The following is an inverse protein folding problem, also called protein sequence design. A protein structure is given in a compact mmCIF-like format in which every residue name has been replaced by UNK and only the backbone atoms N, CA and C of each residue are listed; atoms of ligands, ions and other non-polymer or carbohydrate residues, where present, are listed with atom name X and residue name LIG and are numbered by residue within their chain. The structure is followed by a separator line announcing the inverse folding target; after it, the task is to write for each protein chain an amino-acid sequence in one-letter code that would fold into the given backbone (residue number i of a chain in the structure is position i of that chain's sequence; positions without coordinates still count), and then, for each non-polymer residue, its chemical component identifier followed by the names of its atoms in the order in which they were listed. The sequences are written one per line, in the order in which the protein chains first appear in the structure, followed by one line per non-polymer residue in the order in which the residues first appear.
data_IF_563396926284
#
_entry.id   IF_563396926284
#
_cell.length_a   1.000
_cell.length_b   1.000
_cell.length_c   1.000
_cell.angle_alpha   90.00
_cell.angle_beta   90.00
_cell.angle_gamma   90.00
#
_symmetry.space_group_name_H-M   'P 1'
#
loop_
_entity.id
_entity.type
_entity.pdbx_description
1 polymer ?
#
# COMPACT_ATOMS: atom_id res chain seq x y z
N UNK A 1 19.50 -7.22 2.52
CA UNK A 1 18.46 -5.90 2.12
C UNK A 1 19.42 -5.65 0.73
N UNK A 2 18.74 -6.39 -0.22
CA UNK A 2 19.72 -5.30 -1.51
C UNK A 2 18.57 -3.94 -1.83
N UNK A 3 19.40 -2.93 -2.03
CA UNK A 3 18.76 -1.75 -2.64
C UNK A 3 19.03 -1.65 -4.20
N UNK A 4 18.09 -0.64 -4.65
CA UNK A 4 18.13 -0.56 -5.96
C UNK A 4 17.51 0.61 -6.51
N UNK A 5 16.90 0.63 -7.94
CA UNK A 5 16.09 0.98 -8.51
C UNK A 5 15.08 0.49 -9.46
N UNK A 6 13.89 0.96 -9.62
CA UNK A 6 13.36 0.31 -10.81
C UNK A 6 12.77 1.66 -11.56
N UNK A 7 12.84 2.05 -12.76
CA UNK A 7 12.70 3.12 -14.15
C UNK A 7 10.92 2.72 -14.00
N UNK A 8 9.92 3.64 -13.94
CA UNK A 8 8.69 3.67 -14.40
C UNK A 8 8.84 3.79 -15.85
N UNK A 9 7.92 3.48 -16.27
CA UNK A 9 7.06 3.88 -17.76
C UNK A 9 7.36 4.97 -18.48
N UNK A 10 7.64 6.16 -17.16
CA UNK A 10 7.57 7.48 -17.83
C UNK A 10 9.22 8.19 -17.90
N UNK A 11 9.83 7.09 -17.29
CA UNK A 11 11.44 7.15 -17.16
C UNK A 11 11.84 7.80 -15.51
N UNK A 12 10.83 8.03 -14.47
CA UNK A 12 11.14 8.03 -13.13
C UNK A 12 11.61 6.89 -12.20
N UNK A 13 12.72 7.10 -11.60
CA UNK A 13 13.55 6.63 -11.10
C UNK A 13 12.98 6.53 -10.00
N UNK A 14 12.31 4.94 -9.33
CA UNK A 14 11.62 4.54 -7.87
C UNK A 14 12.54 3.85 -7.18
N UNK A 15 13.25 4.34 -5.79
CA UNK A 15 14.09 3.76 -5.19
C UNK A 15 13.45 2.46 -4.35
N UNK A 16 14.11 1.62 -4.73
CA UNK A 16 13.72 0.27 -4.21
C UNK A 16 14.51 -0.38 -2.95
N UNK A 17 13.80 -1.34 -2.06
CA UNK A 17 14.63 -1.98 -0.66
C UNK A 17 14.08 -3.52 -0.83
N UNK A 18 14.71 -4.47 -1.10
CA UNK A 18 14.54 -6.04 -1.45
C UNK A 18 14.65 -6.72 -0.33
N UNK A 19 14.07 -7.44 0.54
CA UNK A 19 14.72 -7.96 1.75
C UNK A 19 13.79 -9.69 1.73
N UNK A 20 14.67 -10.97 1.98
CA UNK A 20 14.27 -12.17 1.16
C UNK A 20 14.83 -12.33 -0.45
N UNK A 21 14.04 -13.69 -0.64
CA UNK A 21 14.43 -14.05 -2.30
C UNK A 21 13.13 -14.40 -2.46
N UNK A 22 12.15 -14.04 -3.61
CA UNK A 22 11.24 -14.94 -4.40
C UNK A 22 11.75 -16.41 -4.66
N UNK A 23 11.35 -17.02 -3.81
CA UNK A 23 11.62 -18.75 -4.81
C UNK A 23 10.36 -19.14 -4.98
N UNK A 24 9.51 -18.44 -5.95
CA UNK A 24 8.18 -19.08 -6.67
C UNK A 24 7.26 -19.91 -6.25
N UNK A 25 7.83 -19.79 -4.55
CA UNK A 25 6.70 -20.98 -3.92
C UNK A 25 5.65 -20.24 -2.95
N UNK A 26 5.84 -18.42 -2.59
CA UNK A 26 5.17 -17.97 -2.06
C UNK A 26 5.19 -16.52 -2.57
N UNK A 27 4.27 -15.91 -3.15
CA UNK A 27 3.94 -14.70 -3.83
C UNK A 27 5.21 -13.57 -3.00
N UNK A 28 5.35 -12.57 -3.43
CA UNK A 28 5.94 -11.49 -2.62
C UNK A 28 5.31 -10.51 -2.10
N UNK A 29 5.59 -9.97 -1.16
CA UNK A 29 5.32 -8.56 -0.57
C UNK A 29 5.72 -7.55 -1.37
N UNK A 30 4.88 -6.46 -1.88
CA UNK A 30 4.76 -4.95 -2.66
C UNK A 30 4.71 -4.45 -1.58
N UNK A 31 5.35 -3.54 -1.02
CA UNK A 31 5.01 -2.19 0.59
C UNK A 31 5.27 -1.05 0.25
N UNK A 32 3.82 -0.57 -0.23
CA UNK A 32 4.00 1.11 -0.62
C UNK A 32 3.30 1.74 0.95
N UNK A 33 4.45 2.67 0.68
CA UNK A 33 4.14 3.81 1.82
C UNK A 33 2.52 4.69 1.79
N UNK A 34 2.27 5.43 2.59
CA UNK A 34 1.39 6.55 2.94
C UNK A 34 2.20 7.25 2.70
N UNK A 35 1.26 8.45 1.99
CA UNK A 35 1.53 10.27 1.93
C UNK A 35 2.62 10.75 2.96
N UNK A 36 3.56 11.15 2.33
CA UNK A 36 5.06 12.07 3.17
C UNK A 36 5.49 11.34 4.25
N UNK A 37 5.54 9.98 3.80
CA UNK A 37 6.74 9.03 4.04
C UNK A 37 7.61 8.24 3.10
N UNK A 38 8.17 7.85 3.71
CA UNK A 38 9.22 6.98 2.56
C UNK A 38 9.37 5.37 2.86
N UNK A 39 10.20 4.63 2.44
CA UNK A 39 10.19 3.07 2.56
C UNK A 39 10.10 2.51 3.90
N UNK A 40 11.04 3.46 4.53
CA UNK A 40 11.69 3.02 5.73
C UNK A 40 10.57 2.87 6.55
N UNK A 41 9.81 3.32 6.66
CA UNK A 41 8.66 2.77 7.72
C UNK A 41 8.30 1.71 7.85
N UNK A 42 8.66 0.65 6.48
CA UNK A 42 8.37 -0.58 6.68
C UNK A 42 10.00 -1.31 6.99
N UNK A 43 10.57 -0.50 7.73
CA UNK A 43 11.77 -1.73 8.13
C UNK A 43 11.65 -2.20 9.57
N UNK A 44 10.47 -1.81 10.49
CA UNK A 44 10.12 -2.61 11.50
C UNK A 44 9.57 -3.89 11.19
N UNK A 45 8.69 -3.77 10.56
CA UNK A 45 7.85 -5.18 10.14
C UNK A 45 8.91 -6.27 9.64
N UNK A 46 9.32 -5.75 8.40
CA UNK A 46 10.45 -6.64 7.09
C UNK A 46 11.62 -7.25 8.22
N UNK A 47 11.60 -6.24 9.54
CA UNK A 47 12.76 -7.31 10.62
C UNK A 47 11.80 -8.32 10.65
N UNK A 48 11.10 -8.23 11.64
CA UNK A 48 10.22 -8.97 12.38
C UNK A 48 9.55 -10.19 11.32
N UNK A 49 9.10 -9.96 9.77
CA UNK A 49 9.05 -10.92 8.85
C UNK A 49 10.51 -11.99 8.44
N UNK A 50 11.53 -11.66 9.08
CA UNK A 50 12.79 -12.29 9.08
C UNK A 50 13.19 -12.73 7.50
N UNK A 51 12.54 -12.27 6.20
CA UNK A 51 12.84 -12.49 4.98
C UNK A 51 12.15 -13.66 4.46
N UNK A 52 10.87 -14.38 4.81
CA UNK A 52 10.07 -14.85 4.12
C UNK A 52 8.74 -14.47 4.83
N UNK A 53 7.71 -13.99 4.04
CA UNK A 53 7.75 -13.92 2.51
C UNK A 53 8.94 -12.99 2.46
N UNK A 54 9.31 -12.74 0.89
CA UNK A 54 9.66 -11.75 -0.11
C UNK A 54 9.69 -10.27 0.26
N UNK A 55 10.16 -9.15 0.37
CA UNK A 55 9.75 -7.88 0.62
C UNK A 55 10.20 -7.00 0.27
N UNK A 56 9.48 -6.49 -1.02
CA UNK A 56 9.92 -5.05 -1.44
C UNK A 56 9.74 -3.54 -1.21
N UNK A 57 10.24 -2.98 -0.31
CA UNK A 57 9.69 -1.78 -0.36
C UNK A 57 9.97 -0.53 -1.15
N UNK A 58 9.31 0.14 -1.42
CA UNK A 58 9.56 1.45 -2.36
C UNK A 58 9.21 2.79 -2.29
N UNK A 59 9.81 3.92 -2.58
CA UNK A 59 9.73 5.31 -2.58
C UNK A 59 8.80 5.53 -3.36
N UNK A 60 7.25 5.72 -2.80
CA UNK A 60 6.03 6.69 -4.52
C UNK A 60 7.45 7.95 -4.95
N UNK A 61 6.84 8.05 -6.11
CA UNK A 61 7.56 9.39 -6.93
C UNK A 61 7.24 10.44 -6.18
N UNK A 62 8.26 11.32 -5.77
CA UNK A 62 8.46 12.94 -4.91
C UNK A 62 8.64 12.39 -3.92
N UNK A 63 8.63 11.27 -3.09
CA UNK A 63 9.37 11.07 -1.99
C UNK A 63 10.28 10.07 -1.94
N UNK A 64 11.28 9.92 -0.55
CA UNK A 64 12.50 9.75 -0.59
C UNK A 64 13.47 9.60 -1.26
N UNK A 65 14.07 8.48 -1.59
CA UNK A 65 15.40 9.00 -2.88
C UNK A 65 14.60 8.56 -3.90
N UNK A 66 13.61 8.48 -4.56
CA UNK A 66 12.86 8.26 -5.95
C UNK A 66 12.90 9.66 -6.67
N UNK A 67 12.52 9.51 -7.77
CA UNK A 67 13.03 10.74 -8.99
C UNK A 67 11.43 11.86 -8.53
N UNK A 68 11.53 13.04 -8.80
CA UNK A 68 10.38 14.18 -8.48
C UNK A 68 10.46 14.84 -9.93
N UNK A 69 9.23 14.05 -10.40
CA UNK A 69 8.81 14.56 -11.74
C UNK A 69 8.19 15.84 -11.18
N UNK A 70 8.17 16.96 -12.58
CA UNK A 70 7.24 17.94 -12.91
C UNK A 70 6.34 17.88 -12.30
N UNK A 71 5.29 19.17 -11.94
CA UNK A 71 3.83 19.05 -11.62
C UNK A 71 3.15 18.66 -12.32
N UNK A 72 1.54 18.15 -12.23
CA UNK A 72 1.01 17.24 -13.02
C UNK A 72 1.59 15.85 -13.03
N UNK A 73 2.68 15.49 -12.93
CA UNK A 73 3.46 13.98 -13.32
C UNK A 73 2.90 13.09 -11.88
N UNK A 74 1.73 13.49 -10.80
CA UNK A 74 1.42 13.15 -9.90
C UNK A 74 0.05 12.08 -9.43
N UNK A 75 -0.38 11.90 -10.61
CA UNK A 75 -1.86 11.18 -10.85
C UNK A 75 -2.16 10.38 -10.30
N UNK A 76 -3.30 9.64 -10.03
CA UNK A 76 -3.00 8.36 -9.67
C UNK A 76 -2.94 7.29 -10.58
N UNK A 77 -3.05 7.29 -12.14
CA UNK A 77 -2.61 6.41 -12.84
C UNK A 77 -1.10 6.19 -13.48
N UNK A 78 -0.31 7.42 -12.72
CA UNK A 78 1.32 7.73 -12.99
C UNK A 78 1.81 6.59 -11.22
N UNK A 79 0.88 7.16 -10.28
CA UNK A 79 1.50 5.63 -9.16
C UNK A 79 0.94 4.41 -9.35
N UNK A 80 0.02 4.31 -9.87
CA UNK A 80 -0.10 2.60 -10.52
C UNK A 80 0.57 2.38 -11.47
N UNK A 81 1.06 3.23 -12.37
CA UNK A 81 1.76 2.57 -13.31
C UNK A 81 3.55 2.16 -12.31
N UNK A 82 3.47 2.94 -11.39
CA UNK A 82 4.89 3.06 -11.03
C UNK A 82 4.68 1.44 -9.72
N UNK A 83 3.44 1.46 -9.24
CA UNK A 83 3.39 0.22 -8.38
C UNK A 83 3.29 -1.12 -9.65
N UNK A 84 2.70 -1.06 -10.08
CA UNK A 84 3.26 -2.18 -11.54
C UNK A 84 4.52 -2.43 -11.82
N UNK A 85 5.10 -1.16 -12.02
CA UNK A 85 6.59 -1.40 -12.36
C UNK A 85 7.81 -1.99 -11.36
N UNK A 86 7.28 -1.61 -9.91
CA UNK A 86 8.17 -1.90 -8.84
C UNK A 86 7.53 -3.37 -8.48
N UNK A 87 6.59 -4.06 -8.27
CA UNK A 87 5.65 -5.11 -8.39
C UNK A 87 5.99 -6.09 -9.50
N UNK A 88 6.68 -6.05 -10.90
CA UNK A 88 7.12 -7.03 -12.03
C UNK A 88 8.46 -7.03 -11.29
N UNK A 89 8.88 -6.14 -10.81
CA UNK A 89 10.55 -6.37 -10.51
C UNK A 89 10.36 -7.58 -9.50
N UNK A 90 9.43 -7.05 -8.54
CA UNK A 90 9.34 -7.78 -7.18
C UNK A 90 9.26 -9.70 -7.58
N UNK A 91 8.41 -9.89 -8.62
CA UNK A 91 7.99 -10.94 -9.15
C UNK A 91 8.70 -11.90 -9.64
N UNK A 92 9.54 -10.89 -10.42
CA UNK A 92 10.69 -10.59 -11.59
C UNK A 92 10.26 -12.10 -13.06
N UNK A 93 10.96 -12.25 -13.42
CA UNK A 93 10.83 -12.37 -14.85
C UNK A 93 10.19 -14.01 -15.32
N UNK A 94 9.67 -14.96 -13.72
CA UNK A 94 8.40 -15.55 -14.08
C UNK A 94 7.31 -15.30 -14.14
N UNK A 95 6.90 -13.60 -13.82
CA UNK A 95 5.47 -13.39 -13.67
C UNK A 95 4.67 -14.27 -12.46
N UNK A 96 3.97 -14.16 -12.41
CA UNK A 96 3.03 -14.58 -11.05
C UNK A 96 2.50 -13.26 -10.13
N UNK A 97 1.75 -13.52 -9.65
CA UNK A 97 1.07 -12.47 -8.59
C UNK A 97 1.77 -11.82 -7.68
N UNK A 98 1.52 -10.62 -6.92
CA UNK A 98 2.20 -10.01 -5.34
C UNK A 98 0.87 -9.85 -4.09
N UNK A 99 1.08 -10.09 -3.05
CA UNK A 99 0.87 -9.64 -2.54
C UNK A 99 0.79 -8.03 -2.17
N UNK A 100 -0.26 -6.88 -2.45
CA UNK A 100 -0.06 -5.60 -1.95
C UNK A 100 -0.14 -5.29 -0.69
N UNK A 101 0.72 -4.82 -0.09
CA UNK A 101 0.85 -3.90 1.54
C UNK A 101 0.38 -2.46 1.43
N UNK A 102 0.04 -2.01 1.82
CA UNK A 102 -0.05 -0.93 1.80
C UNK A 102 -0.68 0.04 2.95
N UNK A 103 -0.02 1.67 3.57
CA UNK A 103 -0.33 1.72 4.61
C UNK A 103 -0.96 3.19 3.87
N UNK A 104 -2.23 3.93 4.58
CA UNK A 104 -2.81 5.13 4.28
C UNK A 104 -2.75 4.97 2.44
N UNK A 105 -2.33 5.98 1.78
CA UNK A 105 -1.98 6.16 0.19
C UNK A 105 -2.05 5.14 -0.35
N UNK A 106 -0.68 4.50 0.28
CA UNK A 106 -0.27 3.11 -0.39
C UNK A 106 -1.37 1.97 -0.01
N UNK A 107 -2.07 1.81 0.73
CA UNK A 107 -3.44 0.94 0.61
C UNK A 107 -4.33 1.19 -0.23
N UNK A 108 -4.64 2.62 -0.38
CA UNK A 108 -5.97 3.27 -1.64
C UNK A 108 -5.18 2.84 -2.88
N UNK A 109 -4.23 3.23 -2.94
CA UNK A 109 -3.38 2.48 -4.57
C UNK A 109 -3.78 1.14 -4.25
N UNK A 110 -3.33 0.49 -3.59
CA UNK A 110 -3.58 -1.12 -3.86
C UNK A 110 -4.21 -1.66 -4.00
N UNK A 111 -5.80 -1.23 -3.39
CA UNK A 111 -7.02 -1.07 -3.85
C UNK A 111 -7.51 -0.98 -5.28
N UNK A 112 -7.18 0.45 -5.61
CA UNK A 112 -6.66 0.48 -7.05
C UNK A 112 -6.44 -0.03 -8.02
N UNK A 113 -5.16 -0.38 -7.97
CA UNK A 113 -4.39 -1.46 -8.74
C UNK A 113 -4.86 -2.65 -8.92
N UNK A 114 -6.12 -3.66 -7.68
CA UNK A 114 -6.48 -4.93 -7.53
C UNK A 114 -7.71 -4.69 -8.44
N UNK A 115 -8.48 -3.45 -8.36
CA UNK A 115 -9.81 -3.26 -9.12
C UNK A 115 -8.90 -2.96 -10.84
N UNK A 116 -8.33 -2.60 -11.10
CA UNK A 116 -7.43 -2.62 -12.63
C UNK A 116 -7.02 -3.78 -12.73
N UNK A 117 -6.53 -4.56 -12.18
CA UNK A 117 -5.58 -5.71 -12.52
C UNK A 117 -6.04 -6.74 -11.54
N UNK A 118 -6.69 -7.10 -11.27
CA UNK A 118 -7.05 -8.40 -10.38
C UNK A 118 -5.71 -9.97 -10.72
N UNK A 119 -5.78 -10.08 -11.72
CA UNK A 119 -4.97 -11.03 -11.71
C UNK A 119 -2.98 -10.76 -11.57
N UNK A 120 -3.21 -9.68 -11.11
CA UNK A 120 -1.68 -9.83 -10.76
C UNK A 120 -1.34 -9.75 -8.84
N UNK A 121 -2.59 -9.57 -8.30
CA UNK A 121 -2.75 -9.53 -7.06
C UNK A 121 -3.30 -10.92 -6.34
N UNK A 122 -2.37 -10.97 -5.15
CA UNK A 122 -2.59 -12.29 -4.53
C UNK A 122 -3.15 -12.32 -3.42
N UNK A 123 -2.83 -11.16 -2.63
CA UNK A 123 -3.63 -10.38 -1.65
C UNK A 123 -3.40 -9.14 -1.28
N UNK A 124 -4.15 -8.42 -0.24
CA UNK A 124 -4.05 -7.25 0.35
C UNK A 124 -3.95 -7.66 1.75
N UNK A 125 -2.71 -6.68 2.35
CA UNK A 125 -2.90 -5.98 3.55
C UNK A 125 -2.49 -4.13 3.33
N UNK A 126 -3.98 -3.85 3.76
CA UNK A 126 -4.96 -2.92 4.28
C UNK A 126 -4.02 -2.30 5.48
N UNK A 127 -3.06 -1.15 5.93
CA UNK A 127 -2.87 -0.75 6.93
C UNK A 127 -3.40 0.52 6.74
N UNK A 128 -4.47 1.23 7.83
CA UNK A 128 -5.09 2.15 8.27
C UNK A 128 -5.67 3.43 7.07
N UNK A 129 -6.12 2.48 5.95
CA UNK A 129 -6.32 3.24 4.62
C UNK A 129 -7.83 3.14 4.00
N UNK A 130 -8.31 3.97 3.46
CA UNK A 130 -9.64 3.57 2.95
C UNK A 130 -9.66 3.58 1.54
N UNK A 131 -10.85 3.04 0.91
CA UNK A 131 -11.14 3.35 -0.55
C UNK A 131 -11.47 4.54 -1.70
N UNK A 132 -11.21 5.71 -0.36
CA UNK A 132 -11.77 6.65 -1.12
C UNK A 132 -13.17 6.98 -1.11
N UNK A 133 -13.95 8.03 -1.69
CA UNK A 133 -15.36 8.63 -1.06
C UNK A 133 -15.73 8.51 -2.06
N UNK A 134 -16.87 8.12 -1.71
CA UNK A 134 -18.19 7.80 -2.86
C UNK A 134 -18.85 9.60 -3.36
N UNK A 135 -18.70 10.91 -2.48
CA UNK A 135 -19.35 11.85 -2.60
C UNK A 135 -18.45 12.94 -3.03
N UNK A 136 -18.94 13.44 -3.61
CA UNK A 136 -18.17 14.49 -4.33
C UNK A 136 -17.56 15.42 -3.45
N UNK A 137 -18.60 16.14 -2.98
CA UNK A 137 -17.95 17.16 -1.79
C UNK A 137 -17.23 16.40 -0.27
N UNK A 138 -17.22 15.07 0.08
CA UNK A 138 -16.46 14.68 0.84
C UNK A 138 -14.48 14.80 0.16
N UNK A 139 -14.65 14.30 -0.99
CA UNK A 139 -13.90 14.22 -2.29
C UNK A 139 -12.67 15.60 -2.28
N UNK A 140 -13.67 16.69 -2.48
CA UNK A 140 -13.41 18.16 -2.46
C UNK A 140 -12.75 18.22 -1.20
N UNK A 141 -13.69 18.19 0.34
CA UNK A 141 -12.61 18.38 1.47
C UNK A 141 -11.46 17.86 1.71
N UNK A 142 -11.59 16.83 1.08
CA UNK A 142 -10.60 15.76 1.56
C UNK A 142 -9.36 16.36 0.93
N UNK A 143 -9.60 16.56 -0.70
CA UNK A 143 -8.34 17.83 -1.69
C UNK A 143 -8.11 18.79 -1.30
N UNK A 144 -9.08 19.45 -0.32
CA UNK A 144 -8.46 20.98 0.12
C UNK A 144 -7.40 20.71 1.57
N UNK A 145 -7.99 19.45 1.98
CA UNK A 145 -6.98 19.29 3.60
C UNK A 145 -5.84 18.52 2.97
N UNK A 146 -5.97 17.84 1.91
CA UNK A 146 -3.87 17.99 0.70
C UNK A 146 -3.26 18.78 0.74
N UNK A 147 -4.04 19.96 0.02
CA UNK A 147 -3.43 21.24 -0.01
C UNK A 147 -2.52 21.97 1.08
N UNK A 148 -3.71 21.85 2.14
CA UNK A 148 -3.41 22.93 3.37
C UNK A 148 -2.03 22.23 3.80
N UNK A 149 -2.14 21.06 3.94
CA UNK A 149 -1.08 20.20 4.51
C UNK A 149 0.19 19.88 3.80
N UNK A 150 0.04 19.83 2.69
CA UNK A 150 1.13 19.78 1.70
C UNK A 150 2.24 20.76 2.15
N UNK A 151 1.54 22.39 1.98
CA UNK A 151 2.14 23.61 2.74
C UNK A 151 2.93 23.35 4.04
N UNK A 152 2.22 22.80 4.74
CA UNK A 152 2.67 22.45 6.19
C UNK A 152 4.04 21.61 6.33
N UNK A 153 3.77 20.71 5.11
CA UNK A 153 4.68 19.14 5.82
C UNK A 153 5.69 20.16 4.17
N UNK A 154 5.73 20.65 3.60
CA UNK A 154 6.85 20.84 2.25
C UNK A 154 7.16 19.98 1.34
N UNK A 155 6.18 19.13 1.03
CA UNK A 155 6.39 18.27 0.08
C UNK A 155 7.02 19.05 -1.06
N UNK A 156 7.31 18.35 -2.18
CA UNK A 156 7.45 18.72 -3.78
C UNK A 156 6.23 19.47 -4.23
N UNK A 157 6.37 20.64 -4.51
CA UNK A 157 5.30 21.01 -5.17
C UNK A 157 4.78 20.29 -6.14
N UNK A 158 3.42 20.24 -6.17
CA UNK A 158 2.54 19.57 -7.22
C UNK A 158 2.44 17.72 -6.85
N UNK A 159 3.54 17.41 -5.92
CA UNK A 159 2.91 16.00 -5.61
C UNK A 159 2.47 15.99 -4.72
N UNK A 160 1.62 16.46 -3.39
CA UNK A 160 0.49 16.31 -3.43
C UNK A 160 -0.85 15.85 -4.44
N UNK A 161 -1.28 15.87 -5.25
CA UNK A 161 -2.02 15.11 -6.08
C UNK A 161 -1.91 13.92 -5.84
N UNK A 162 -0.90 13.20 -5.50
CA UNK A 162 -0.76 11.82 -5.53
C UNK A 162 -1.40 11.66 -4.24
N UNK A 163 -2.10 11.92 -3.72
CA UNK A 163 -2.81 12.05 -2.19
C UNK A 163 -4.35 12.41 -2.59
N UNK A 164 -4.65 13.00 -3.78
CA UNK A 164 -5.90 13.22 -3.87
C UNK A 164 -6.75 12.53 -4.59
N UNK A 165 -8.15 12.73 -4.49
CA UNK A 165 -9.24 11.81 -4.90
C UNK A 165 -9.85 12.38 -6.21
N UNK A 166 -10.38 12.10 -7.27
CA UNK A 166 -10.67 12.93 -8.34
C UNK A 166 -12.40 12.21 -9.06
N UNK A 167 -12.60 10.79 -8.35
CA UNK A 167 -13.74 9.83 -8.78
C UNK A 167 -14.07 8.99 -7.77
N UNK A 168 -15.17 8.63 -7.56
CA UNK A 168 -15.57 7.40 -6.74
C UNK A 168 -15.21 5.59 -7.09
N UNK A 169 -14.24 5.34 -8.00
CA UNK A 169 -13.97 4.47 -8.93
C UNK A 169 -13.37 3.15 -7.73
N UNK A 170 -12.74 3.44 -7.07
CA UNK A 170 -12.53 2.36 -6.06
C UNK A 170 -13.48 1.97 -4.97
N UNK A 171 -14.13 2.88 -4.45
CA UNK A 171 -14.93 2.48 -3.51
C UNK A 171 -16.56 1.57 -4.19
N UNK A 172 -16.27 1.92 -5.38
CA UNK A 172 -17.79 1.55 -6.39
C UNK A 172 -17.33 0.23 -6.93
N UNK A 173 -16.30 -0.19 -7.29
CA UNK A 173 -15.75 -1.69 -7.16
C UNK A 173 -15.21 -2.47 -6.11
N UNK A 174 -15.24 -1.86 -4.79
CA UNK A 174 -14.72 -2.55 -3.81
C UNK A 174 -15.18 -4.23 -4.21
N UNK A 175 -16.66 -4.32 -4.46
CA UNK A 175 -17.15 -6.14 -4.36
C UNK A 175 -16.13 -6.96 -5.35
N UNK A 176 -15.80 -6.37 -6.27
CA UNK A 176 -15.39 -7.10 -7.67
C UNK A 176 -13.63 -7.27 -7.02
N UNK A 177 -13.37 -7.42 -5.84
CA UNK A 177 -11.55 -7.25 -5.47
C UNK A 177 -12.11 -8.60 -4.48
N UNK A 178 -11.48 -9.51 -5.24
CA UNK A 178 -12.14 -11.16 -4.83
C UNK A 178 -10.85 -12.01 -3.81
N UNK A 179 -9.43 -10.75 -4.18
CA UNK A 179 -8.39 -11.47 -3.51
C UNK A 179 -8.61 -11.59 -1.69
N UNK A 180 -7.97 -12.85 -0.91
CA UNK A 180 -8.16 -12.43 0.39
C UNK A 180 -7.55 -10.88 1.16
N UNK A 181 -7.73 -10.33 2.12
CA UNK A 181 -7.58 -9.41 2.53
C UNK A 181 -7.25 -9.78 4.23
N UNK A 182 -6.15 -8.87 4.62
CA UNK A 182 -5.87 -8.44 5.96
C UNK A 182 -6.09 -7.03 6.15
N UNK A 183 -6.68 -7.33 6.94
CA UNK A 183 -6.79 -5.52 7.73
C UNK A 183 -5.99 -5.05 8.94
N UNK A 184 -5.05 -4.24 9.02
CA UNK A 184 -4.78 -4.14 10.01
C UNK A 184 -4.70 -2.47 10.53
N UNK A 185 -5.34 -1.73 11.58
CA UNK A 185 -5.76 -0.39 12.19
C UNK A 185 -5.22 -0.26 13.48
N UNK A 186 -4.72 0.87 13.83
CA UNK A 186 -5.23 1.11 15.43
C UNK A 186 -5.95 1.58 15.87
N UNK A 187 -6.40 1.32 17.54
CA UNK A 187 -7.58 1.51 18.16
C UNK A 187 -7.96 2.78 17.81
N UNK A 188 -6.97 3.61 18.10
CA UNK A 188 -7.02 5.69 18.10
C UNK A 188 -7.08 5.68 16.68
N UNK A 189 -7.28 4.98 15.82
CA UNK A 189 -7.06 5.90 14.24
C UNK A 189 -8.78 5.35 14.04
N UNK A 190 -9.25 6.57 14.96
CA UNK A 190 -10.66 6.78 14.05
C UNK A 190 -11.01 7.56 12.85
N UNK A 191 -9.86 7.92 11.98
CA UNK A 191 -10.50 8.15 10.47
C UNK A 191 -10.59 7.44 9.70
N UNK A 192 -9.77 5.81 10.21
CA UNK A 192 -10.23 4.60 8.94
C UNK A 192 -10.87 3.48 9.50
N UNK A 193 -11.03 3.41 11.17
CA UNK A 193 -12.32 3.06 11.43
C UNK A 193 -13.38 2.66 10.42
N UNK A 194 -14.28 3.59 10.10
CA UNK A 194 -15.27 3.49 9.01
C UNK A 194 -14.94 2.80 7.89
N UNK A 195 -13.31 2.33 7.53
CA UNK A 195 -13.14 2.14 6.41
C UNK A 195 -13.05 0.42 6.36
N UNK A 196 -12.69 -0.14 7.84
CA UNK A 196 -11.98 -1.37 8.46
C UNK A 196 -13.57 -1.33 8.38
N UNK A 197 -14.71 -1.11 8.53
CA UNK A 197 -16.37 -2.01 8.51
C UNK A 197 -16.96 -2.10 7.02
N UNK A 198 -16.20 -0.88 6.43
CA UNK A 198 -16.62 -1.14 5.02
C UNK A 198 -15.69 -2.42 4.56
N UNK A 199 -14.61 -2.86 4.24
CA UNK A 199 -13.86 -3.73 4.07
C UNK A 199 -14.35 -5.02 4.44
N UNK A 200 -15.16 -4.96 5.54
CA UNK A 200 -15.62 -6.45 6.00
C UNK A 200 -17.00 -6.64 5.60
N UNK A 201 -17.61 -5.62 4.72
CA UNK A 201 -18.64 -5.43 4.37
C UNK A 201 -18.44 -6.76 3.00
N UNK A 202 -17.15 -5.24 2.34
CA UNK A 202 -17.35 -5.64 0.92
C UNK A 202 -17.09 -6.44 0.26
N UNK A 203 -15.17 -6.78 0.87
CA UNK A 203 -14.08 -7.31 0.52
C UNK A 203 -14.20 -8.66 1.30
N UNK A 204 -13.55 -9.90 0.54
CA UNK A 204 -13.02 -10.72 1.31
C UNK A 204 -11.82 -11.19 2.34
N UNK A 205 -12.08 -10.32 3.20
CA UNK A 205 -11.60 -10.24 4.53
C UNK A 205 -10.98 -11.30 5.50
N UNK A 206 -9.80 -11.66 5.14
CA UNK A 206 -9.80 -13.17 6.18
C UNK A 206 -9.35 -12.98 7.97
N UNK A 207 -8.93 -11.75 7.83
CA UNK A 207 -8.66 -10.99 9.14
C UNK A 207 -8.86 -9.47 9.66
N UNK A 208 -9.12 -8.75 10.16
CA UNK A 208 -8.91 -7.22 10.90
C UNK A 208 -8.69 -7.95 12.25
N UNK A 209 -7.07 -7.05 12.03
CA UNK A 209 -6.22 -6.65 13.86
C UNK A 209 -6.58 -5.17 13.80
N UNK A 210 -6.83 -5.04 15.19
CA UNK A 210 -7.19 -4.00 15.93
C UNK A 210 -6.43 -3.50 16.49
N UNK A 211 -5.16 -2.83 16.92
CA UNK A 211 -4.32 -2.64 18.20
C UNK A 211 -4.28 -1.82 18.84
N UNK A 212 -4.74 -2.34 20.08
CA UNK A 212 -4.77 -1.04 21.22
C UNK A 212 -4.10 -0.33 21.52
N UNK A 213 -4.05 0.91 21.64
CA UNK A 213 -3.54 1.64 21.64
C UNK A 213 -2.64 2.80 20.92
N UNK A 214 -2.54 1.72 19.75
CA UNK A 214 -2.08 2.75 18.59
C UNK A 214 -2.70 3.59 17.78
N UNK A 215 -1.93 4.59 16.92
CA UNK A 215 -2.75 5.35 15.46
C UNK A 215 -2.75 4.81 14.49
N UNK A 216 -2.48 5.90 13.66
CA UNK A 216 -2.25 6.08 12.41
C UNK A 216 -1.32 5.22 11.78
N UNK A 217 0.16 5.02 12.13
CA UNK A 217 1.64 4.59 12.01
C UNK A 217 1.83 3.07 12.91
N UNK A 218 0.03 2.54 13.16
CA UNK A 218 0.35 0.93 13.69
C UNK A 218 1.78 0.08 13.40
N UNK A 219 1.87 -0.10 12.24
CA UNK A 219 2.93 -0.75 11.36
C UNK A 219 4.02 -0.50 11.96
N UNK A 220 4.69 0.87 12.00
CA UNK A 220 5.63 1.70 12.79
C UNK A 220 5.91 1.19 14.34
N UNK A 221 4.47 1.56 14.81
CA UNK A 221 4.69 1.26 16.33
C UNK A 221 4.09 -0.43 17.13
N UNK A 222 3.96 -0.98 16.22
CA UNK A 222 3.08 -2.40 17.06
C UNK A 222 4.08 -3.13 15.61
N UNK A 223 5.16 -3.51 15.45
CA UNK A 223 5.36 -4.29 14.50
C UNK A 223 5.35 -5.89 14.70
N UNK A 224 5.37 -5.92 15.79
CA UNK A 224 5.60 -7.75 16.16
C UNK A 224 4.01 -7.66 15.77
N UNK A 225 3.24 -7.29 16.55
CA UNK A 225 1.83 -7.71 16.05
C UNK A 225 1.17 -7.77 14.51
N UNK A 226 1.80 -6.46 13.96
CA UNK A 226 1.44 -6.55 12.42
C UNK A 226 2.26 -7.90 12.06
N UNK A 227 3.25 -8.25 12.23
CA UNK A 227 4.28 -9.13 11.46
C UNK A 227 3.54 -10.54 11.74
N UNK A 228 3.00 -10.56 13.10
CA UNK A 228 2.95 -11.68 13.59
C UNK A 228 0.93 -12.40 12.39
N UNK A 229 0.17 -11.03 12.23
CA UNK A 229 -0.79 -11.34 11.81
C UNK A 229 -0.56 -11.14 10.04
N UNK A 230 0.45 -10.78 9.63
CA UNK A 230 1.49 -11.06 8.31
C UNK A 230 1.82 -12.36 7.95
N UNK A 231 2.02 -12.77 9.33
CA UNK A 231 2.43 -14.26 8.74
C UNK A 231 1.27 -15.14 9.09
N UNK A 232 0.42 -14.81 9.70
CA UNK A 232 -0.77 -16.25 9.96
C UNK A 232 -1.51 -16.09 8.32
N UNK A 233 -1.75 -14.82 7.78
CA UNK A 233 -2.41 -14.56 6.77
C UNK A 233 -1.75 -15.05 5.12
N UNK A 234 -0.40 -14.83 5.34
CA UNK A 234 0.18 -15.48 4.15
C UNK A 234 0.14 -17.38 4.41
N UNK A 235 0.10 -17.86 5.66
CA UNK A 235 0.06 -19.31 6.04
C UNK A 235 -0.97 -19.84 5.08
N UNK A 236 -2.37 -19.04 5.42
CA UNK A 236 -3.50 -19.16 5.23
C UNK A 236 -4.08 -19.33 3.35
N UNK A 237 -2.86 -18.14 2.73
CA UNK A 237 -2.85 -18.00 1.33
C UNK A 237 -1.96 -19.64 0.37
N UNK A 238 -1.16 -20.50 1.21
CA UNK A 238 -0.28 -21.14 0.32
C UNK A 238 -0.75 -22.37 1.23
N UNK A 239 -1.65 -22.30 1.91
CA UNK A 239 -2.27 -24.24 2.30
C UNK A 239 -1.39 -24.50 3.37
N UNK A 240 -0.69 -24.08 4.27
CA UNK A 240 0.20 -24.29 5.28
C UNK A 240 -0.65 -23.71 6.51
N UNK A 241 -1.49 -24.71 7.14
CA UNK A 241 -1.65 -24.41 8.68
C UNK A 241 -0.45 -24.12 9.39
N UNK A 242 0.22 -23.69 10.12
CA UNK A 242 1.00 -23.00 11.02
C UNK A 242 0.62 -23.90 12.30
#
# INVERSE_FOLDING_TARGET
MGTGQVTAPDGVELAVSTTGSANGAVPPIVATHGWANDRSVWAPIVRELAGEPAVTTWDLRGHGDSGIPLPGAYTRSHALADLAAVRDEAVGAGGGSAVLMGHSLGGFLSLAHAVDRPDEVAGLVLVATGPGFRKAEARDQWNESVRESAVKIGVPPGSEEISMHFDSHVIDHLDEIRVPVLVLLGERDKRFAASASLFERDLDVRASVVVPDQGHMVHVKAPVECAAAIRNFFAGLTGTTA
#
